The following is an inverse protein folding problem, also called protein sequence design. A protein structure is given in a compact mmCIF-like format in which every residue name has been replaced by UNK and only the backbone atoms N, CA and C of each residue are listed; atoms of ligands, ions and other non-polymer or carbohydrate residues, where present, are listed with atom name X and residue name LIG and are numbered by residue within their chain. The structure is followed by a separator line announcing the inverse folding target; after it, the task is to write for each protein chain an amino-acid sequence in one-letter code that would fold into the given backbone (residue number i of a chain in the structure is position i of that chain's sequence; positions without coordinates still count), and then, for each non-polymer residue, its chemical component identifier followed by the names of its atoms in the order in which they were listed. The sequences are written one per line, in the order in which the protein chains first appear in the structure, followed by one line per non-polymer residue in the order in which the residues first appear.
data_IF_975671163697
#
_entry.id   IF_975671163697
#
_cell.length_a   1.000
_cell.length_b   1.000
_cell.length_c   1.000
_cell.angle_alpha   90.00
_cell.angle_beta   90.00
_cell.angle_gamma   90.00
#
_symmetry.space_group_name_H-M   'P 1'
#
loop_
_entity.id
_entity.type
_entity.pdbx_description
1 polymer ?
#
# COMPACT_ATOMS: atom_id res chain seq x y z
N UNK A 1 -10.96 -22.43 21.51
CA UNK A 1 -10.78 -23.69 21.53
C UNK A 1 -10.84 -24.61 20.74
N UNK A 2 -9.58 -24.66 19.92
CA UNK A 2 -9.46 -25.75 19.08
C UNK A 2 -7.93 -26.06 18.79
N UNK A 3 -7.92 -27.36 18.98
CA UNK A 3 -6.70 -28.17 19.25
C UNK A 3 -6.03 -28.55 17.90
N UNK A 4 -4.89 -27.97 17.41
CA UNK A 4 -4.77 -28.80 16.59
C UNK A 4 -3.77 -29.70 16.71
N UNK A 5 -4.69 -30.92 16.64
CA UNK A 5 -3.70 -32.34 16.51
C UNK A 5 -2.66 -31.76 15.43
N UNK A 6 -1.26 -32.12 16.06
CA UNK A 6 -0.14 -32.51 15.70
C UNK A 6 -0.04 -34.28 14.82
N UNK A 7 -0.12 -34.48 13.83
CA UNK A 7 0.90 -35.54 13.34
C UNK A 7 1.66 -36.72 14.50
N UNK A 8 1.37 -37.71 14.66
CA UNK A 8 1.85 -38.27 15.71
C UNK A 8 3.31 -38.79 15.20
N UNK A 9 3.83 -38.37 14.17
CA UNK A 9 5.36 -38.60 13.64
C UNK A 9 6.81 -38.51 14.98
N UNK A 10 7.14 -38.88 15.04
CA UNK A 10 8.35 -38.41 16.23
C UNK A 10 9.37 -37.57 14.70
N UNK A 11 10.16 -36.64 16.04
CA UNK A 11 10.97 -35.44 15.16
C UNK A 11 12.45 -36.41 15.15
N UNK A 12 12.56 -37.48 14.39
CA UNK A 12 14.15 -38.10 14.31
C UNK A 12 14.94 -37.75 13.93
N UNK A 13 14.99 -36.00 13.10
CA UNK A 13 15.94 -35.29 13.33
C UNK A 13 16.56 -34.49 14.47
N UNK A 14 15.73 -34.10 15.10
CA UNK A 14 15.93 -33.58 16.65
C UNK A 14 16.58 -34.47 17.41
N UNK A 15 15.89 -35.67 17.39
CA UNK A 15 16.49 -37.23 18.22
C UNK A 15 18.02 -36.81 17.74
N UNK A 16 18.23 -37.77 16.64
CA UNK A 16 19.59 -37.28 15.89
C UNK A 16 20.41 -36.90 16.41
N UNK A 17 20.46 -35.11 16.51
CA UNK A 17 20.95 -34.47 16.78
C UNK A 17 21.48 -33.91 17.91
N UNK A 18 20.20 -34.13 18.77
CA UNK A 18 20.00 -33.85 20.31
C UNK A 18 21.08 -35.27 21.14
N UNK A 19 21.32 -36.36 20.29
CA UNK A 19 21.74 -37.57 20.82
C UNK A 19 23.42 -37.52 20.17
N UNK A 20 23.84 -36.95 19.27
CA UNK A 20 25.30 -36.48 18.54
C UNK A 20 25.73 -35.23 19.95
N UNK A 21 24.28 -34.28 20.54
CA UNK A 21 25.31 -33.33 21.14
C UNK A 21 25.55 -34.11 22.27
N UNK A 22 25.55 -35.38 22.72
CA UNK A 22 25.27 -35.56 24.09
C UNK A 22 24.92 -34.93 25.80
N UNK A 23 24.01 -33.62 25.55
CA UNK A 23 23.52 -33.21 26.27
C UNK A 23 22.11 -33.86 26.87
N UNK A 24 21.81 -33.83 27.94
CA UNK A 24 20.59 -33.89 28.37
C UNK A 24 19.19 -32.89 27.94
N UNK A 25 18.10 -33.35 27.59
CA UNK A 25 16.87 -32.47 27.54
C UNK A 25 16.69 -31.22 28.67
N UNK A 26 17.01 -31.54 29.59
CA UNK A 26 16.93 -30.33 30.58
C UNK A 26 18.30 -29.02 30.45
N UNK A 27 19.82 -29.45 29.86
CA UNK A 27 20.69 -28.89 29.49
C UNK A 27 20.15 -27.91 28.11
N UNK A 28 19.65 -29.07 27.10
CA UNK A 28 18.86 -28.09 25.83
C UNK A 28 18.16 -26.77 26.56
N UNK A 29 17.30 -27.52 27.34
CA UNK A 29 16.16 -26.24 27.48
C UNK A 29 16.19 -24.66 28.24
N UNK A 30 17.38 -25.30 29.23
CA UNK A 30 18.29 -24.13 29.94
C UNK A 30 18.68 -23.20 28.72
N UNK A 31 19.57 -23.69 27.89
CA UNK A 31 20.58 -22.63 27.18
C UNK A 31 19.10 -22.44 26.15
N UNK A 32 18.27 -22.71 25.75
CA UNK A 32 17.31 -22.08 24.49
C UNK A 32 17.18 -21.20 25.23
N UNK A 33 16.66 -21.04 26.48
CA UNK A 33 16.04 -20.24 27.74
C UNK A 33 16.98 -18.63 27.59
N UNK A 34 18.15 -19.15 28.29
CA UNK A 34 19.33 -18.37 28.29
C UNK A 34 19.85 -17.52 26.59
N UNK A 35 19.45 -18.27 25.71
CA UNK A 35 19.38 -17.37 24.46
C UNK A 35 18.53 -16.72 23.97
N UNK A 36 17.01 -17.13 23.96
CA UNK A 36 15.93 -16.25 24.34
C UNK A 36 16.23 -14.76 25.06
N UNK A 37 17.13 -15.02 26.33
CA UNK A 37 16.48 -14.40 27.26
C UNK A 37 17.92 -13.04 27.27
N UNK A 38 18.91 -13.71 26.07
CA UNK A 38 20.05 -12.47 25.05
C UNK A 38 19.22 -11.75 24.60
N UNK A 39 18.15 -12.05 24.16
CA UNK A 39 17.71 -11.22 22.62
C UNK A 39 16.41 -10.70 22.95
N UNK A 40 15.97 -10.81 24.63
CA UNK A 40 15.03 -10.04 24.79
C UNK A 40 13.21 -10.72 24.94
N UNK A 41 13.75 -12.41 24.82
CA UNK A 41 12.59 -12.90 24.58
C UNK A 41 12.13 -13.94 25.99
N UNK A 42 11.29 -14.01 26.94
CA UNK A 42 11.11 -14.14 27.87
C UNK A 42 10.72 -15.53 27.97
N UNK A 43 11.36 -17.12 27.85
CA UNK A 43 10.91 -18.20 27.59
C UNK A 43 11.28 -19.19 28.80
N UNK A 44 10.35 -20.33 29.08
CA UNK A 44 10.66 -20.95 30.36
C UNK A 44 10.21 -22.48 29.75
N UNK A 45 11.10 -22.63 28.60
CA UNK A 45 11.32 -23.92 28.74
C UNK A 45 11.87 -25.31 29.36
N UNK A 46 11.37 -26.52 29.36
CA UNK A 46 11.54 -27.42 30.23
C UNK A 46 12.11 -29.23 30.04
N UNK A 47 12.48 -29.56 30.31
CA UNK A 47 12.69 -31.24 30.12
C UNK A 47 11.53 -31.71 29.23
N UNK A 48 10.13 -31.19 29.73
CA UNK A 48 8.71 -31.35 29.43
C UNK A 48 8.80 -31.02 27.34
N UNK A 49 9.43 -29.91 27.58
CA UNK A 49 9.00 -28.94 26.35
C UNK A 49 9.74 -29.62 25.31
N UNK A 50 10.77 -29.83 25.48
CA UNK A 50 11.97 -31.16 24.64
C UNK A 50 11.40 -32.25 24.18
N UNK A 51 10.53 -33.01 25.59
CA UNK A 51 10.15 -34.35 25.06
C UNK A 51 8.94 -34.15 24.32
N UNK A 52 8.28 -33.29 24.26
CA UNK A 52 7.37 -32.78 23.37
C UNK A 52 7.24 -31.84 22.10
N UNK A 53 8.78 -31.77 22.02
CA UNK A 53 9.43 -31.60 20.34
C UNK A 53 9.62 -32.75 19.81
N UNK A 54 10.05 -33.25 20.33
CA UNK A 54 10.55 -34.85 19.83
C UNK A 54 9.39 -35.78 19.93
N UNK A 55 8.38 -36.03 20.31
CA UNK A 55 6.97 -36.10 20.51
C UNK A 55 6.53 -35.72 19.18
N UNK A 56 7.01 -34.98 17.89
CA UNK A 56 6.63 -34.28 16.75
C UNK A 56 5.58 -32.54 16.95
N UNK A 57 5.53 -32.23 18.42
CA UNK A 57 4.77 -30.94 18.28
C UNK A 57 6.03 -29.65 17.98
N UNK A 58 5.70 -29.16 17.50
CA UNK A 58 6.42 -27.97 16.72
C UNK A 58 6.51 -26.47 17.81
N UNK A 59 7.99 -26.34 17.82
CA UNK A 59 8.00 -25.28 18.89
C UNK A 59 6.93 -23.63 18.48
N UNK A 60 6.19 -23.08 18.73
CA UNK A 60 5.65 -21.64 18.85
C UNK A 60 6.96 -20.66 18.73
N UNK A 61 6.93 -19.59 17.66
CA UNK A 61 7.59 -18.15 17.71
C UNK A 61 8.87 -19.06 16.86
N UNK A 62 9.83 -17.98 17.42
CA UNK A 62 11.45 -17.84 17.48
C UNK A 62 12.03 -19.45 18.41
N UNK A 63 11.04 -20.10 18.73
CA UNK A 63 12.12 -20.69 19.78
C UNK A 63 12.73 -22.44 18.80
N UNK A 64 12.32 -22.54 17.38
CA UNK A 64 13.55 -23.07 16.65
C UNK A 64 14.36 -22.90 16.34
N UNK A 65 14.54 -21.10 16.25
CA UNK A 65 15.86 -20.96 15.77
C UNK A 65 16.68 -21.08 16.99
N UNK A 66 16.18 -20.62 18.39
CA UNK A 66 17.17 -21.06 19.86
C UNK A 66 17.10 -22.18 20.11
N UNK A 67 16.44 -23.33 19.42
CA UNK A 67 17.06 -24.89 19.59
C UNK A 67 17.94 -25.03 18.84
N UNK A 68 18.00 -24.67 17.65
CA UNK A 68 19.15 -24.97 16.32
C UNK A 68 20.52 -24.31 17.16
N UNK A 69 20.45 -22.77 17.43
CA UNK A 69 21.86 -22.17 18.11
C UNK A 69 22.00 -22.39 19.56
N UNK A 70 20.93 -23.17 19.94
CA UNK A 70 21.85 -23.97 21.39
C UNK A 70 22.34 -24.95 21.21
N UNK A 71 21.74 -26.13 20.05
CA UNK A 71 22.64 -27.19 19.44
C UNK A 71 23.81 -27.04 18.80
N UNK A 72 23.99 -25.73 17.70
CA UNK A 72 25.05 -25.45 17.42
C UNK A 72 25.88 -25.28 18.05
N UNK A 73 25.94 -24.21 19.31
CA UNK A 73 27.00 -24.24 20.24
C UNK A 73 26.97 -25.18 21.18
N UNK A 74 26.58 -26.24 21.21
CA UNK A 74 27.01 -27.77 22.00
C UNK A 74 27.58 -28.00 20.84
N UNK A 75 27.44 -28.50 19.42
CA UNK A 75 28.45 -29.01 18.79
C UNK A 75 29.69 -28.38 18.01
N UNK A 76 29.75 -26.89 18.26
CA UNK A 76 30.66 -25.75 17.48
C UNK A 76 30.44 -26.15 15.98
N UNK A 77 29.52 -26.32 15.32
CA UNK A 77 28.92 -26.01 13.84
C UNK A 77 28.01 -25.58 13.68
N UNK A 78 27.59 -25.02 12.75
CA UNK A 78 25.98 -24.69 12.11
C UNK A 78 25.08 -25.55 12.41
N UNK A 79 23.72 -25.27 12.73
CA UNK A 79 22.69 -26.31 12.64
C UNK A 79 21.83 -25.00 12.07
N UNK A 80 20.61 -25.07 11.14
CA UNK A 80 19.61 -24.91 11.08
C UNK A 80 18.26 -25.11 11.45
N UNK A 81 17.13 -24.56 12.05
CA UNK A 81 15.94 -25.40 11.69
C UNK A 81 15.31 -26.35 11.38
N UNK A 82 15.74 -26.44 9.98
CA UNK A 82 15.65 -27.27 8.74
C UNK A 82 16.32 -28.75 9.21
N UNK A 83 17.49 -28.71 9.44
CA UNK A 83 18.27 -30.05 10.06
C UNK A 83 17.66 -30.47 11.30
N UNK A 84 17.07 -30.10 12.36
CA UNK A 84 16.23 -29.90 13.10
C UNK A 84 14.76 -30.56 12.42
N UNK A 85 14.35 -30.73 11.68
CA UNK A 85 13.06 -31.65 11.25
C UNK A 85 12.09 -31.03 11.74
N UNK A 86 12.05 -29.42 12.09
CA UNK A 86 11.09 -28.43 12.25
C UNK A 86 11.16 -27.76 10.68
N UNK A 87 9.66 -27.62 10.53
CA UNK A 87 9.90 -27.04 9.08
C UNK A 87 10.56 -25.55 9.40
N UNK A 88 11.01 -25.29 8.21
CA UNK A 88 11.78 -23.94 8.13
C UNK A 88 10.62 -22.96 8.74
N UNK A 89 10.89 -22.36 9.61
CA UNK A 89 10.12 -21.53 10.61
C UNK A 89 9.60 -20.65 9.54
N UNK A 90 8.34 -20.77 9.46
CA UNK A 90 7.27 -20.27 8.57
C UNK A 90 7.69 -18.96 8.21
N UNK A 91 8.23 -19.42 7.02
CA UNK A 91 8.11 -17.99 6.37
C UNK A 91 6.77 -16.60 6.96
N UNK A 92 7.54 -15.85 7.72
CA UNK A 92 6.64 -15.02 8.18
C UNK A 92 5.66 -14.82 7.38
N UNK A 93 4.30 -14.78 7.77
CA UNK A 93 2.59 -14.62 6.95
C UNK A 93 2.88 -13.97 5.89
N UNK A 94 2.46 -14.13 4.48
CA UNK A 94 3.22 -13.62 3.31
C UNK A 94 2.41 -12.07 3.56
N UNK A 95 1.58 -11.83 4.34
CA UNK A 95 1.25 -10.20 4.51
C UNK A 95 2.16 -9.49 5.57
N UNK A 96 3.29 -10.18 6.34
CA UNK A 96 4.35 -9.73 7.17
C UNK A 96 5.58 -9.74 6.24
N UNK A 97 5.85 -10.69 5.10
CA UNK A 97 6.93 -10.28 4.09
C UNK A 97 6.44 -9.46 3.39
N UNK A 98 5.62 -9.49 2.96
CA UNK A 98 5.16 -7.91 1.57
C UNK A 98 5.25 -6.90 2.51
N UNK A 99 5.34 -6.41 3.50
CA UNK A 99 5.84 -5.22 4.24
C UNK A 99 7.26 -4.63 4.12
N UNK A 100 8.40 -5.57 3.79
CA UNK A 100 9.75 -5.71 3.78
C UNK A 100 10.16 -5.30 2.08
N UNK A 101 11.02 -3.97 2.04
CA UNK A 101 11.57 -4.04 0.87
C UNK A 101 12.46 -4.68 0.22
N UNK A 102 12.66 -6.21 -0.30
CA UNK A 102 13.51 -7.01 -0.53
C UNK A 102 14.82 -6.78 -1.65
N UNK A 103 15.92 -6.53 -1.33
CA UNK A 103 17.34 -6.37 -1.94
C UNK A 103 16.87 -7.38 -3.38
N UNK A 104 16.73 -9.00 -3.16
CA UNK A 104 16.48 -9.96 -4.05
C UNK A 104 15.28 -9.73 -4.89
N UNK A 105 14.65 -9.30 -6.20
CA UNK A 105 13.74 -9.46 -6.83
C UNK A 105 12.81 -10.56 -7.18
N UNK A 106 13.58 -11.89 -7.18
CA UNK A 106 12.70 -13.20 -7.10
C UNK A 106 11.82 -13.12 -5.89
N UNK A 107 12.50 -12.51 -4.41
CA UNK A 107 11.78 -12.78 -3.20
C UNK A 107 10.25 -12.31 -3.63
N UNK A 108 10.69 -10.88 -4.27
CA UNK A 108 9.11 -9.43 -4.13
C UNK A 108 8.37 -9.94 -5.16
N UNK A 109 8.64 -10.81 -6.12
CA UNK A 109 7.74 -11.36 -7.06
C UNK A 109 7.17 -13.05 -6.45
N UNK A 110 8.23 -13.93 -5.51
CA UNK A 110 7.12 -14.75 -4.57
C UNK A 110 6.36 -14.58 -3.56
N UNK A 111 6.61 -13.36 -3.24
CA UNK A 111 5.77 -12.68 -2.15
C UNK A 111 4.46 -12.18 -2.68
N UNK A 112 4.54 -11.56 -4.08
CA UNK A 112 3.52 -10.56 -4.58
C UNK A 112 2.68 -12.21 -4.88
N UNK A 113 3.01 -13.56 -5.49
CA UNK A 113 2.34 -14.12 -6.19
C UNK A 113 1.61 -15.03 -4.78
N UNK A 114 2.35 -15.07 -3.77
CA UNK A 114 1.63 -16.08 -2.79
C UNK A 114 0.29 -15.14 -1.95
N UNK A 115 0.62 -13.38 -2.04
CA UNK A 115 -0.20 -12.28 -1.17
C UNK A 115 -1.64 -12.04 -2.75
N UNK A 116 -1.22 -12.37 -3.13
CA UNK A 116 -2.26 -12.67 -4.60
C UNK A 116 -3.15 -13.81 -4.41
N UNK A 117 -2.48 -15.12 -4.07
CA UNK A 117 -3.03 -16.20 -3.90
C UNK A 117 -4.18 -16.31 -2.49
N UNK A 118 -3.41 -15.54 -1.72
CA UNK A 118 -4.23 -15.20 -0.46
C UNK A 118 -5.37 -14.43 -0.64
N UNK A 119 -5.17 -13.36 -1.31
CA UNK A 119 -5.99 -12.50 -1.73
C UNK A 119 -7.42 -12.91 -2.18
N UNK A 120 -6.96 -13.69 -2.72
CA UNK A 120 -8.17 -14.73 -3.70
C UNK A 120 -8.98 -15.35 -3.32
N UNK A 121 -8.09 -16.56 -2.29
CA UNK A 121 -8.79 -17.52 -1.58
C UNK A 121 -9.08 -17.16 -0.28
N UNK A 122 -9.02 -15.95 0.40
CA UNK A 122 -9.35 -15.45 2.01
C UNK A 122 -9.84 -14.19 1.66
N UNK A 123 -10.78 -13.82 0.86
CA UNK A 123 -11.58 -12.53 0.97
C UNK A 123 -12.31 -12.08 2.25
N UNK A 124 -12.37 -13.25 3.97
CA UNK A 124 -13.17 -13.05 4.64
C UNK A 124 -12.08 -12.63 5.73
N UNK A 125 -10.62 -13.50 5.39
CA UNK A 125 -9.55 -13.33 6.45
C UNK A 125 -8.50 -12.29 6.65
N UNK A 126 -8.59 -11.51 5.11
CA UNK A 126 -7.93 -10.20 5.13
C UNK A 126 -7.96 -9.01 5.34
N UNK A 127 -9.67 -9.03 5.37
CA UNK A 127 -10.32 -7.72 6.28
C UNK A 127 -9.42 -7.13 7.52
N UNK A 128 -8.98 -7.74 7.78
CA UNK A 128 -8.31 -7.58 9.07
C UNK A 128 -6.88 -7.14 9.41
N UNK A 129 -6.09 -6.77 7.74
CA UNK A 129 -4.68 -6.85 7.84
C UNK A 129 -4.34 -4.88 8.18
N UNK A 130 -3.52 -5.35 8.98
CA UNK A 130 -3.46 -3.59 9.54
C UNK A 130 -2.73 -3.03 8.47
N UNK A 131 -2.90 -1.59 8.30
CA UNK A 131 -2.46 -0.85 7.73
C UNK A 131 -0.85 -0.38 9.11
N UNK A 132 0.47 -0.29 8.49
CA UNK A 132 2.07 -0.20 9.59
C UNK A 132 2.09 1.08 9.05
N UNK A 133 2.16 2.43 9.32
CA UNK A 133 2.42 3.63 8.63
C UNK A 133 4.11 3.61 8.77
N UNK A 134 4.98 3.20 9.81
CA UNK A 134 6.41 2.97 9.65
C UNK A 134 6.93 2.30 8.98
N UNK A 135 6.52 1.27 8.25
CA UNK A 135 6.72 0.19 7.28
C UNK A 135 7.36 0.97 6.05
N UNK A 136 6.59 2.00 5.82
CA UNK A 136 6.71 2.90 4.45
C UNK A 136 7.92 3.85 4.37
N UNK A 137 8.68 3.56 5.63
CA UNK A 137 10.05 4.50 5.78
C UNK A 137 11.26 3.71 5.06
N UNK A 138 11.10 2.38 5.23
CA UNK A 138 12.30 1.53 4.72
C UNK A 138 12.25 1.25 2.92
N UNK A 139 11.53 1.15 2.53
CA UNK A 139 11.02 1.43 1.11
C UNK A 139 10.95 2.27 0.42
N UNK A 140 11.11 3.35 0.88
CA UNK A 140 11.43 5.13 0.59
C UNK A 140 13.04 5.28 0.77
N UNK A 141 13.05 4.77 1.66
CA UNK A 141 15.02 4.87 1.67
C UNK A 141 15.55 4.08 0.93
N UNK A 142 15.05 2.82 0.75
CA UNK A 142 15.85 1.93 -0.08
C UNK A 142 15.77 2.30 -1.63
N UNK A 143 14.80 3.05 -2.12
CA UNK A 143 14.33 3.55 -3.09
C UNK A 143 15.05 4.84 -3.30
N UNK A 144 15.52 5.78 -2.32
CA UNK A 144 16.57 6.99 -2.73
C UNK A 144 17.50 6.55 -2.70
N UNK A 145 18.44 5.57 -1.73
CA UNK A 145 19.48 5.00 -1.92
C UNK A 145 19.88 4.32 -3.72
N UNK A 146 18.80 3.47 -3.96
CA UNK A 146 18.48 3.30 -5.43
C UNK A 146 19.02 4.33 -6.11
N UNK A 147 18.65 5.26 -6.14
CA UNK A 147 18.53 6.85 -7.37
C UNK A 147 19.58 6.93 -7.06
N UNK A 148 20.62 7.26 -6.14
CA UNK A 148 21.81 7.76 -5.87
C UNK A 148 22.90 6.82 -6.62
N UNK A 149 22.74 5.09 -6.74
CA UNK A 149 23.42 4.00 -6.94
C UNK A 149 23.43 4.28 -9.07
N UNK A 150 21.73 4.50 -9.15
CA UNK A 150 21.55 4.47 -10.62
C UNK A 150 21.54 5.99 -11.53
N UNK A 151 22.77 6.24 -11.04
CA UNK A 151 23.08 7.18 -12.10
C UNK A 151 22.92 7.52 -13.55
N UNK A 152 22.80 6.54 -14.62
CA UNK A 152 22.54 6.03 -15.94
C UNK A 152 21.15 5.15 -16.32
N UNK A 153 20.20 5.48 -15.35
CA UNK A 153 19.24 4.64 -15.99
C UNK A 153 19.15 4.71 -17.60
N UNK A 154 19.05 4.32 -18.40
CA UNK A 154 18.24 5.02 -20.05
C UNK A 154 17.03 5.32 -19.84
N UNK A 155 16.86 6.61 -20.10
CA UNK A 155 14.99 6.78 -20.69
C UNK A 155 14.43 5.40 -21.62
N UNK A 156 13.71 4.62 -21.10
CA UNK A 156 12.95 3.42 -21.76
C UNK A 156 12.61 4.35 -23.22
N UNK A 157 13.23 3.53 -23.96
CA UNK A 157 12.64 3.75 -25.34
C UNK A 157 11.39 3.40 -25.57
N UNK A 158 10.53 4.05 -26.85
CA UNK A 158 9.26 3.31 -27.18
C UNK A 158 9.59 1.91 -27.38
N UNK A 159 8.68 1.47 -27.04
CA UNK A 159 7.70 -0.49 -27.09
C UNK A 159 8.09 -0.05 -28.38
N UNK A 160 8.69 -1.31 -29.21
CA UNK A 160 9.11 -2.25 -30.45
C UNK A 160 7.72 -2.65 -30.49
N UNK A 161 6.79 -2.40 -31.83
CA UNK A 161 5.85 -3.53 -31.92
C UNK A 161 6.24 -4.71 -31.76
N UNK A 162 4.71 -5.07 -30.98
CA UNK A 162 4.59 -6.56 -31.31
C UNK A 162 5.14 -7.61 -30.29
N UNK A 163 4.99 -8.14 -29.68
CA UNK A 163 5.59 -9.41 -28.74
C UNK A 163 4.84 -9.35 -27.04
N UNK A 164 5.51 -9.81 -26.17
CA UNK A 164 4.71 -10.32 -24.52
C UNK A 164 4.16 -8.57 -24.26
N UNK A 165 5.35 -7.48 -24.24
CA UNK A 165 5.13 -6.44 -23.75
C UNK A 165 4.41 -5.51 -24.21
N UNK A 166 3.38 -5.66 -25.43
CA UNK A 166 2.70 -5.23 -25.92
C UNK A 166 1.40 -5.96 -25.30
N UNK A 167 1.06 -6.92 -25.40
CA UNK A 167 0.13 -7.60 -24.87
C UNK A 167 0.27 -7.90 -23.20
N UNK A 168 1.01 -6.95 -22.11
CA UNK A 168 0.79 -6.91 -21.02
C UNK A 168 0.89 -5.64 -20.70
N UNK A 169 0.92 -4.72 -21.89
CA UNK A 169 0.08 -3.33 -21.94
C UNK A 169 -0.99 -3.01 -22.06
N UNK A 170 -1.58 -3.69 -23.23
CA UNK A 170 -3.13 -3.43 -23.26
C UNK A 170 -3.69 -3.75 -22.38
N UNK A 171 -3.29 -5.50 -21.14
CA UNK A 171 -3.66 -5.50 -20.26
C UNK A 171 -3.91 -4.61 -19.40
N UNK A 172 -2.83 -3.78 -19.19
CA UNK A 172 -2.82 -2.77 -18.48
C UNK A 172 -3.16 -1.39 -18.14
N UNK A 173 -3.97 -1.49 -19.97
CA UNK A 173 -5.02 -0.38 -20.42
C UNK A 173 -6.02 -0.63 -20.25
N UNK A 174 -6.71 -1.96 -20.13
CA UNK A 174 -7.89 -2.95 -19.88
C UNK A 174 -8.33 -2.64 -18.11
N UNK A 175 -7.25 -2.77 -17.36
CA UNK A 175 -7.44 -2.86 -16.22
C UNK A 175 -7.69 -1.39 -15.77
N UNK A 176 -6.83 -0.31 -16.05
CA UNK A 176 -7.47 0.81 -16.34
C UNK A 176 -8.30 1.05 -16.43
N UNK A 177 -9.04 0.96 -17.39
CA UNK A 177 -10.48 1.29 -17.78
C UNK A 177 -11.21 1.11 -17.03
N UNK A 178 -11.70 -0.37 -16.70
CA UNK A 178 -12.35 -1.13 -15.97
C UNK A 178 -12.24 -0.71 -14.39
N UNK A 179 -11.04 -0.10 -13.55
CA UNK A 179 -11.11 -0.03 -12.10
C UNK A 179 -11.80 1.80 -12.84
N UNK A 180 -11.85 2.73 -13.49
CA UNK A 180 -12.55 3.99 -14.07
C UNK A 180 -14.04 3.58 -14.22
N UNK A 181 -14.74 2.66 -14.70
CA UNK A 181 -15.74 2.38 -14.84
C UNK A 181 -16.49 1.89 -13.71
N UNK A 182 -15.81 0.43 -13.29
CA UNK A 182 -16.44 -0.27 -12.01
C UNK A 182 -16.19 0.11 -10.57
N UNK A 183 -15.04 0.65 -10.31
CA UNK A 183 -14.45 0.92 -9.07
C UNK A 183 -13.17 -0.35 -9.07
N UNK A 184 -12.50 0.00 -7.54
CA UNK A 184 -11.12 -1.01 -7.70
C UNK A 184 -11.65 -2.76 -6.78
N UNK A 185 -13.05 -2.47 -6.34
CA UNK A 185 -13.43 -3.98 -5.66
C UNK A 185 -13.71 -4.90 -7.00
N UNK A 186 -14.10 -4.64 -8.12
CA UNK A 186 -13.87 -5.74 -8.84
C UNK A 186 -13.05 -6.37 -10.13
N UNK A 187 -11.83 -5.21 -9.75
CA UNK A 187 -10.61 -5.54 -10.75
C UNK A 187 -9.65 -5.89 -10.32
N UNK A 188 -9.47 -5.68 -8.69
CA UNK A 188 -8.51 -6.42 -8.39
C UNK A 188 -8.09 -7.55 -8.16
N UNK A 189 -8.97 -8.76 -8.31
CA UNK A 189 -8.94 -9.57 -7.97
C UNK A 189 -8.20 -10.28 -9.57
N UNK A 190 -8.48 -9.76 -10.65
CA UNK A 190 -7.88 -9.93 -11.90
C UNK A 190 -6.83 -9.84 -12.23
N UNK A 191 -6.68 -8.33 -11.69
CA UNK A 191 -4.67 -7.76 -12.05
C UNK A 191 -4.11 -8.57 -11.11
N UNK A 192 -4.40 -9.31 -9.73
CA UNK A 192 -4.05 -9.84 -8.66
C UNK A 192 -3.29 -11.26 -9.35
N UNK A 193 -4.57 -12.13 -9.70
CA UNK A 193 -4.30 -13.38 -10.76
C UNK A 193 -3.48 -13.06 -12.00
N UNK A 194 -3.64 -11.81 -12.88
CA UNK A 194 -2.77 -11.69 -13.97
C UNK A 194 -1.08 -11.84 -13.68
N UNK A 195 -1.20 -10.80 -11.80
CA UNK A 195 -0.03 -10.94 -11.64
C UNK A 195 1.18 -12.16 -11.63
N UNK A 196 0.19 -12.93 -10.70
CA UNK A 196 0.90 -13.96 -10.66
C UNK A 196 1.04 -15.20 -11.19
N UNK A 197 0.16 -15.28 -12.19
CA UNK A 197 -0.36 -16.16 -12.79
C UNK A 197 0.33 -16.35 -14.28
N UNK A 198 0.48 -15.29 -14.92
CA UNK A 198 1.08 -14.45 -16.25
C UNK A 198 2.45 -14.19 -16.33
N UNK A 199 2.45 -12.49 -15.35
CA UNK A 199 3.71 -12.34 -15.61
C UNK A 199 4.69 -12.27 -14.73
N UNK A 200 4.29 -12.65 -13.62
CA UNK A 200 5.46 -13.13 -12.50
C UNK A 200 6.54 -14.64 -13.02
N UNK A 201 5.39 -15.93 -13.72
CA UNK A 201 6.53 -16.48 -14.75
C UNK A 201 7.16 -16.39 -15.79
N UNK A 202 6.78 -14.97 -16.75
CA UNK A 202 7.28 -14.57 -17.32
C UNK A 202 8.92 -13.59 -17.08
N UNK A 203 8.67 -13.01 -15.96
CA UNK A 203 10.05 -12.51 -15.44
C UNK A 203 10.76 -13.65 -15.29
N UNK A 204 10.26 -15.10 -14.90
CA UNK A 204 11.67 -15.79 -14.27
C UNK A 204 12.12 -16.23 -15.68
N UNK A 205 11.52 -16.33 -16.89
CA UNK A 205 12.55 -16.65 -18.18
C UNK A 205 13.59 -16.37 -18.52
N UNK A 206 15.15 -16.90 -18.17
CA UNK A 206 16.14 -16.78 -18.56
C UNK A 206 16.70 -16.48 -19.27
N UNK A 207 15.89 -16.56 -20.50
CA UNK A 207 16.44 -16.03 -21.95
C UNK A 207 15.94 -14.98 -22.62
N UNK A 208 15.52 -13.90 -21.76
CA UNK A 208 14.37 -12.43 -22.21
C UNK A 208 15.51 -11.87 -22.27
N UNK A 209 15.61 -10.89 -23.46
CA UNK A 209 16.48 -9.43 -23.54
C UNK A 209 16.55 -8.59 -22.17
N UNK A 210 17.06 -8.23 -22.04
CA UNK A 210 17.54 -7.38 -20.85
C UNK A 210 16.87 -6.04 -20.75
N UNK A 211 16.73 -5.68 -21.89
CA UNK A 211 15.30 -3.86 -22.24
C UNK A 211 13.70 -5.08 -22.33
N UNK A 212 13.54 -5.71 -22.81
CA UNK A 212 11.99 -6.87 -22.66
C UNK A 212 11.86 -6.95 -20.95
N UNK A 213 12.94 -7.65 -20.31
CA UNK A 213 12.86 -7.68 -18.96
C UNK A 213 12.64 -6.31 -18.12
N UNK A 214 13.39 -5.49 -18.31
CA UNK A 214 12.92 -4.06 -17.72
C UNK A 214 11.53 -3.80 -17.65
N UNK A 215 10.97 -3.60 -18.90
CA UNK A 215 9.51 -3.23 -19.33
C UNK A 215 8.70 -4.11 -18.67
N UNK A 216 9.07 -5.32 -18.70
CA UNK A 216 8.08 -6.19 -17.79
C UNK A 216 7.97 -5.79 -16.47
N UNK A 217 9.13 -5.74 -15.93
CA UNK A 217 9.33 -5.31 -14.35
C UNK A 217 8.56 -3.74 -14.15
N UNK A 218 8.68 -3.01 -15.04
CA UNK A 218 7.86 -1.66 -15.18
C UNK A 218 6.52 -1.90 -14.73
N UNK A 219 6.06 -2.88 -16.16
CA UNK A 219 4.39 -3.73 -15.67
C UNK A 219 4.05 -3.85 -14.79
N UNK A 220 4.62 -4.94 -14.39
CA UNK A 220 4.43 -5.49 -13.06
C UNK A 220 4.77 -4.60 -11.78
N UNK A 221 5.29 -3.71 -11.45
CA UNK A 221 5.02 -2.68 -10.60
C UNK A 221 4.24 -1.66 -10.67
N UNK A 222 3.34 -1.23 -12.11
CA UNK A 222 2.24 -0.52 -12.43
C UNK A 222 1.14 -1.25 -11.87
N UNK A 223 0.90 -2.78 -12.44
CA UNK A 223 -0.18 -3.67 -11.96
C UNK A 223 -0.14 -3.75 -11.05
N UNK A 224 0.79 -3.87 -10.13
CA UNK A 224 1.00 -4.11 -8.25
C UNK A 224 0.31 -2.74 -7.72
N UNK A 225 1.35 -1.77 -8.07
CA UNK A 225 0.43 -0.29 -7.99
C UNK A 225 -0.83 -0.13 -7.64
N UNK A 226 -1.34 -0.70 -8.58
CA UNK A 226 -3.07 -0.01 -9.10
C UNK A 226 -3.64 -1.65 -8.59
N UNK A 227 -2.80 -2.74 -8.18
CA UNK A 227 -3.74 -3.59 -7.07
C UNK A 227 -3.97 -3.16 -5.46
N UNK A 228 -2.68 -2.15 -5.20
CA UNK A 228 -3.17 -1.39 -4.58
C UNK A 228 -4.11 -0.25 -4.08
N UNK A 229 -4.05 0.66 -5.18
CA UNK A 229 -5.26 1.77 -5.32
C UNK A 229 -6.66 0.73 -5.20
N UNK A 230 -6.71 -0.25 -5.59
CA UNK A 230 -7.94 -0.98 -5.36
C UNK A 230 -8.23 -1.76 -4.18
N UNK A 231 -7.05 -1.86 -3.81
CA UNK A 231 -7.06 -2.74 -1.84
C UNK A 231 -7.21 -0.93 -1.39
N UNK A 232 -7.17 0.23 -1.66
CA UNK A 232 -7.28 1.02 -0.82
C UNK A 232 -9.00 1.90 -1.29
N UNK A 233 -9.67 1.44 -2.50
CA UNK A 233 -10.66 1.27 -2.60
C UNK A 233 -11.52 0.52 -1.98
N UNK A 234 -11.27 -0.31 -1.92
CA UNK A 234 -12.11 -1.50 -0.68
C UNK A 234 -11.60 -1.19 0.78
N UNK A 235 -11.18 -0.33 1.22
CA UNK A 235 -10.93 -0.45 2.95
C UNK A 235 -9.41 -1.29 3.37
N UNK A 236 -9.07 -2.05 2.50
CA UNK A 236 -7.98 -3.04 2.78
C UNK A 236 -6.73 -2.48 2.46
N UNK A 237 -6.70 -1.28 3.28
CA UNK A 237 -5.28 -0.77 3.80
C UNK A 237 -4.20 -1.27 4.55
N UNK A 238 -4.16 -2.21 4.70
CA UNK A 238 -2.59 -2.90 4.65
C UNK A 238 -2.64 -3.60 3.88
N UNK A 239 -3.83 -4.13 2.89
CA UNK A 239 -3.03 -5.09 1.17
C UNK A 239 -2.59 -3.45 0.30
N UNK A 240 -3.51 -2.56 0.40
CA UNK A 240 -3.06 -1.23 -0.10
C UNK A 240 -1.41 -0.85 0.03
N UNK A 241 -0.91 -0.80 1.45
CA UNK A 241 0.40 -0.25 1.50
C UNK A 241 1.45 -1.65 0.89
N UNK A 242 1.18 -3.17 1.07
CA UNK A 242 1.94 -4.34 1.20
C UNK A 242 2.04 -4.23 -0.52
N UNK A 243 0.88 -4.04 -1.14
CA UNK A 243 1.09 -3.98 -2.98
C UNK A 243 2.01 -2.90 -3.66
N UNK A 244 1.89 -1.50 -2.25
CA UNK A 244 2.88 -0.22 -3.20
C UNK A 244 3.86 -0.61 -2.50
N UNK A 245 4.84 -1.30 -1.50
CA UNK A 245 5.90 -1.55 -1.27
C UNK A 245 6.88 -1.86 -2.02
N UNK A 246 5.67 -3.35 -2.65
CA UNK A 246 6.62 -4.58 -3.57
C UNK A 246 6.34 -3.37 -4.77
N UNK A 247 5.22 -2.89 -5.76
CA UNK A 247 5.67 -1.96 -6.46
C UNK A 247 6.76 -1.35 -6.69
N UNK A 248 6.91 -0.41 -6.12
CA UNK A 248 7.91 0.00 -5.79
C UNK A 248 9.47 -0.40 -5.59
N UNK A 249 9.52 -1.67 -5.02
CA UNK A 249 10.73 -2.74 -5.47
C UNK A 249 11.24 -2.87 -6.93
N UNK A 250 9.98 -3.48 -7.75
CA UNK A 250 9.93 -3.90 -9.05
C UNK A 250 9.99 -2.70 -9.53
N UNK A 251 9.40 -1.48 -9.60
CA UNK A 251 10.07 -0.50 -10.28
C UNK A 251 11.25 -0.01 -10.23
N UNK A 252 12.04 0.12 -9.48
CA UNK A 252 13.48 -0.04 -9.07
C UNK A 252 14.19 -1.28 -10.51
N UNK A 253 13.79 -2.27 -10.32
CA UNK A 253 13.95 -3.19 -11.28
C UNK A 253 13.79 -3.03 -12.53
N UNK A 254 12.67 -2.73 -12.91
CA UNK A 254 12.50 -1.39 -14.38
C UNK A 254 12.96 -0.36 -14.81
N UNK A 255 13.40 0.57 -13.48
CA UNK A 255 14.30 1.37 -13.92
C UNK A 255 13.37 3.07 -14.50
N UNK A 256 12.08 2.69 -13.84
CA UNK A 256 11.20 3.94 -14.51
C UNK A 256 10.60 4.92 -12.82
N UNK A 257 11.80 5.80 -13.13
CA UNK A 257 11.26 6.69 -11.84
C UNK A 257 10.39 7.56 -12.24
N UNK A 258 9.60 7.66 -13.71
CA UNK A 258 8.63 8.81 -13.21
C UNK A 258 7.45 7.90 -12.40
N UNK A 259 7.18 6.38 -12.69
CA UNK A 259 6.48 5.27 -12.40
C UNK A 259 6.66 5.44 -10.76
N UNK A 260 7.97 5.35 -10.49
CA UNK A 260 8.78 5.30 -9.63
C UNK A 260 8.28 6.60 -8.25
N UNK A 261 7.93 7.49 -8.58
CA UNK A 261 7.62 8.91 -8.22
C UNK A 261 5.87 8.71 -8.33
N UNK A 262 5.02 8.26 -8.73
CA UNK A 262 3.67 7.62 -9.14
C UNK A 262 3.42 7.00 -7.73
N UNK A 263 4.33 6.01 -7.77
CA UNK A 263 4.17 5.14 -6.50
C UNK A 263 3.94 5.76 -5.07
N UNK A 264 5.23 6.48 -4.81
CA UNK A 264 5.33 6.98 -3.45
C UNK A 264 4.32 8.35 -3.45
N UNK A 265 3.86 8.83 -4.51
CA UNK A 265 2.67 9.83 -4.48
C UNK A 265 2.03 9.19 -3.79
N UNK A 266 1.47 7.79 -4.19
CA UNK A 266 0.15 7.04 -4.12
C UNK A 266 0.58 6.13 -2.43
N UNK A 267 1.85 6.20 -2.32
CA UNK A 267 1.93 5.99 -0.80
C UNK A 267 1.69 7.09 0.26
N UNK A 268 2.39 8.13 -0.38
CA UNK A 268 1.88 9.65 0.57
C UNK A 268 0.41 9.89 0.80
N UNK A 269 -0.12 9.64 -0.16
CA UNK A 269 -1.71 9.83 -0.13
C UNK A 269 -2.68 9.03 0.67
N UNK A 270 -1.92 7.38 0.79
CA UNK A 270 -2.53 6.46 1.66
C UNK A 270 -2.42 7.22 3.30
N UNK A 271 -0.81 7.26 3.81
CA UNK A 271 -0.71 7.68 4.60
C UNK A 271 -1.08 9.08 5.39
N UNK A 272 -1.15 9.75 4.57
CA UNK A 272 -2.02 11.00 4.70
C UNK A 272 -3.05 10.96 4.99
N UNK A 273 -3.68 10.14 4.21
CA UNK A 273 -5.26 10.26 4.81
C UNK A 273 -6.06 9.03 5.52
N UNK A 274 -4.70 8.19 5.91
CA UNK A 274 -5.22 7.69 7.37
C UNK A 274 -4.27 7.69 8.50
N UNK A 275 -4.22 9.34 8.46
CA UNK A 275 -4.09 10.30 9.80
C UNK A 275 -2.58 9.94 10.01
N UNK A 276 -1.42 9.75 9.05
CA UNK A 276 0.33 9.61 9.27
C UNK A 276 0.48 11.16 8.00
N UNK A 277 0.06 11.76 8.12
CA UNK A 277 0.94 13.28 7.21
C UNK A 277 2.41 13.29 7.37
N UNK A 278 3.13 13.11 8.55
CA UNK A 278 4.44 13.19 8.69
C UNK A 278 5.25 12.63 7.60
N UNK A 279 4.35 11.10 7.84
CA UNK A 279 5.07 9.42 6.67
C UNK A 279 4.40 10.66 5.25
N UNK A 280 3.38 11.00 5.23
CA UNK A 280 3.13 11.41 3.85
C UNK A 280 3.94 12.46 3.38
N UNK A 281 4.07 13.44 3.61
CA UNK A 281 5.44 14.36 3.62
C UNK A 281 6.72 13.98 2.97
N UNK A 282 7.20 12.77 4.31
CA UNK A 282 8.31 12.37 3.38
C UNK A 282 8.71 11.38 2.27
N UNK A 283 7.53 10.62 2.20
CA UNK A 283 7.25 9.95 1.11
C UNK A 283 7.04 10.94 -0.54
N UNK A 284 5.82 11.86 -0.11
CA UNK A 284 6.52 12.57 -1.32
C UNK A 284 7.47 13.87 -1.64
N UNK A 285 8.37 14.05 -0.55
CA UNK A 285 9.76 14.59 -1.10
C UNK A 285 10.97 13.30 -1.30
N UNK A 286 10.42 12.22 -0.95
CA UNK A 286 11.13 11.23 -1.59
C UNK A 286 11.05 11.31 -3.13
N UNK A 287 9.84 11.23 -3.71
CA UNK A 287 9.16 11.24 -5.02
C UNK A 287 9.33 12.50 -5.74
N UNK A 288 9.85 13.84 -4.24
CA UNK A 288 10.10 14.81 -5.44
C UNK A 288 11.33 14.93 -6.04
N UNK A 289 12.36 14.71 -4.90
CA UNK A 289 13.74 13.95 -5.32
C UNK A 289 13.94 13.66 -6.37
N UNK A 290 13.09 11.72 -6.68
CA UNK A 290 13.00 10.98 -7.93
C UNK A 290 12.48 11.84 -9.20
N UNK A 291 11.70 12.59 -8.73
CA UNK A 291 11.15 13.64 -10.44
C UNK A 291 11.78 14.37 -11.13
N UNK A 292 12.51 15.00 -9.89
CA UNK A 292 13.54 15.88 -10.28
C UNK A 292 14.61 15.47 -11.56
N UNK A 293 14.97 14.30 -11.57
CA UNK A 293 15.78 13.78 -12.34
C UNK A 293 15.23 13.25 -13.33
N UNK A 294 13.79 12.63 -13.35
CA UNK A 294 13.10 12.29 -14.58
C UNK A 294 12.78 13.30 -15.67
N UNK A 295 12.61 14.07 -15.31
CA UNK A 295 12.06 15.50 -16.42
C UNK A 295 10.34 15.30 -16.52
N UNK A 296 9.99 15.17 -15.60
CA UNK A 296 8.26 14.70 -15.88
C UNK A 296 7.66 16.31 -15.12
N UNK A 297 7.12 17.33 -15.35
CA UNK A 297 6.36 18.42 -14.57
C UNK A 297 4.97 17.81 -13.86
N UNK A 298 4.56 16.86 -14.77
CA UNK A 298 2.97 16.65 -14.41
C UNK A 298 3.49 15.52 -13.45
N UNK A 299 4.52 14.88 -13.21
CA UNK A 299 4.52 14.14 -12.18
C UNK A 299 5.46 14.91 -10.76
N UNK A 300 5.84 15.55 -11.09
CA UNK A 300 6.08 16.69 -9.93
C UNK A 300 5.19 17.57 -9.47
N UNK A 301 4.25 18.05 -10.69
CA UNK A 301 3.31 18.77 -9.95
C UNK A 301 1.97 17.42 -8.91
N UNK A 302 1.89 16.34 -9.24
CA UNK A 302 1.19 15.75 -7.86
C UNK A 302 1.81 15.40 -7.20
N UNK A 303 3.39 15.64 -6.87
CA UNK A 303 4.32 15.28 -5.77
C UNK A 303 4.01 16.35 -4.88
N UNK A 304 4.11 17.19 -5.47
CA UNK A 304 3.97 18.65 -4.84
C UNK A 304 2.44 18.54 -4.08
N UNK A 305 1.23 18.44 -5.05
CA UNK A 305 0.22 18.18 -4.54
C UNK A 305 -0.30 17.50 -2.94
N UNK A 306 0.79 16.21 -3.38
CA UNK A 306 0.96 15.11 -1.97
C UNK A 306 1.21 15.93 -0.85
N UNK A 307 2.50 16.95 -1.06
CA UNK A 307 2.86 17.61 0.11
C UNK A 307 2.33 18.28 0.73
N UNK A 308 1.80 19.39 0.10
CA UNK A 308 0.53 20.09 0.51
C UNK A 308 -0.31 19.49 0.95
N UNK A 309 -0.73 18.47 0.81
CA UNK A 309 -1.95 18.06 1.37
C UNK A 309 -1.35 17.42 2.94
N UNK A 310 -0.21 16.76 2.78
CA UNK A 310 0.23 16.34 3.77
C UNK A 310 0.75 17.69 5.24
N UNK A 311 1.08 18.83 4.38
CA UNK A 311 1.55 19.88 4.96
C UNK A 311 0.17 20.60 5.89
N UNK A 312 -1.02 20.85 5.30
CA UNK A 312 -2.37 20.98 5.59
C UNK A 312 -2.76 20.26 6.75
N UNK A 313 -2.66 18.97 6.32
CA UNK A 313 -3.17 18.08 7.67
C UNK A 313 -2.41 18.14 8.86
N UNK A 314 -0.77 18.64 8.69
CA UNK A 314 0.13 19.06 9.64
C UNK A 314 -0.45 20.42 10.60
N UNK A 315 -1.23 21.26 9.45
CA UNK A 315 -1.68 22.58 10.01
C UNK A 315 -0.21 23.42 8.98
N UNK A 316 0.11 23.16 9.23
CA UNK A 316 1.54 23.84 7.97
C UNK A 316 1.65 24.65 6.71
N UNK A 317 0.02 25.81 7.16
CA UNK A 317 -0.07 26.62 5.95
C UNK A 317 1.72 27.24 5.01
N UNK A 318 2.09 27.27 5.84
CA UNK A 318 3.12 28.35 5.05
C UNK A 318 3.89 27.06 4.31
N UNK A 319 3.77 26.10 4.17
CA UNK A 319 4.25 24.56 3.28
C UNK A 319 3.43 24.01 2.06
N UNK A 320 2.08 23.91 2.77
CA UNK A 320 1.26 23.71 2.15
C UNK A 320 0.47 24.85 1.01
N UNK A 321 1.07 26.03 1.10
CA UNK A 321 0.49 27.01 0.08
C UNK A 321 1.72 26.97 -0.89
N UNK A 322 2.95 26.88 -0.25
CA UNK A 322 4.09 26.65 -1.02
C UNK A 322 4.16 25.87 -1.88
N UNK A 323 3.93 24.53 -1.39
CA UNK A 323 3.63 23.05 -1.96
C UNK A 323 2.60 22.96 -3.49
N UNK A 324 1.49 24.18 -2.91
CA UNK A 324 0.31 24.53 -3.98
C UNK A 324 1.38 24.98 -5.73
N UNK A 325 1.79 25.96 -4.90
CA UNK A 325 2.44 27.06 -5.61
C UNK A 325 3.32 25.95 -6.93
N UNK A 326 4.40 25.37 -5.91
CA UNK A 326 5.14 24.24 -7.04
C UNK A 326 4.35 23.33 -7.89
N UNK A 327 3.35 23.01 -7.27
CA UNK A 327 2.74 21.84 -8.06
C UNK A 327 2.00 22.89 -9.71
N UNK A 328 1.49 24.30 -9.08
CA UNK A 328 0.61 24.89 -10.17
C UNK A 328 2.10 25.00 -10.98
N UNK A 329 3.09 25.19 -10.83
CA UNK A 329 4.95 25.49 -12.13
C UNK A 329 4.89 24.27 -12.65
N UNK A 330 4.46 23.58 -12.15
CA UNK A 330 4.44 21.97 -12.57
C UNK A 330 3.61 21.36 -14.41
N UNK A 331 2.23 22.02 -13.72
CA UNK A 331 1.16 22.23 -14.66
C UNK A 331 2.02 22.58 -15.80
N UNK A 332 2.39 24.41 -15.29
CA UNK A 332 2.64 25.72 -16.34
C UNK A 332 3.62 24.84 -17.52
N UNK A 333 4.72 24.28 -16.59
CA UNK A 333 5.56 23.66 -17.41
C UNK A 333 5.37 22.53 -18.67
N UNK A 334 4.21 22.10 -17.79
CA UNK A 334 4.17 20.90 -18.82
C UNK A 334 4.01 20.78 -20.24
N UNK A 335 4.67 20.47 -21.35
CA UNK A 335 4.09 20.48 -22.67
C UNK A 335 2.99 19.65 -23.37
N UNK A 336 2.46 19.59 -22.24
CA UNK A 336 1.14 18.45 -22.87
C UNK A 336 1.16 17.00 -22.28
N UNK A 337 0.23 16.00 -22.45
CA UNK A 337 -0.26 14.81 -22.00
C UNK A 337 0.90 13.51 -23.35
N UNK A 338 0.99 14.10 -24.30
CA UNK A 338 1.64 13.25 -25.62
C UNK A 338 2.89 13.29 -25.20
N UNK A 339 3.59 14.38 -24.31
CA UNK A 339 5.25 14.33 -23.79
C UNK A 339 5.36 14.20 -22.97
N UNK A 340 4.61 13.44 -22.00
CA UNK A 340 4.70 12.93 -20.57
C UNK A 340 4.27 11.86 -20.67
N UNK A 341 5.11 10.99 -19.58
CA UNK A 341 5.10 8.97 -19.66
C UNK A 341 3.58 8.66 -19.10
N UNK A 342 3.14 7.55 -19.77
CA UNK A 342 1.64 7.08 -19.97
C UNK A 342 1.56 7.47 -18.08
N UNK A 343 1.92 7.13 -17.73
CA UNK A 343 2.04 7.39 -15.90
C UNK A 343 1.20 8.41 -15.55
N UNK A 344 1.58 9.37 -15.60
CA UNK A 344 1.02 10.73 -15.11
C UNK A 344 0.34 11.97 -16.71
N UNK A 345 -0.41 11.18 -17.56
CA UNK A 345 -0.96 11.67 -18.66
C UNK A 345 -2.69 11.81 -17.97
N UNK A 346 -3.05 11.23 -17.00
CA UNK A 346 -4.09 12.00 -16.87
C UNK A 346 -4.32 12.66 -15.94
N UNK A 347 -2.77 13.03 -15.30
CA UNK A 347 -3.28 14.62 -14.17
C UNK A 347 -3.46 15.87 -15.01
N UNK A 348 -4.01 16.64 -15.10
CA UNK A 348 -4.63 18.05 -15.77
C UNK A 348 -4.38 19.19 -14.05
N UNK A 349 -5.25 20.33 -14.86
CA UNK A 349 -5.55 21.09 -13.98
C UNK A 349 -6.81 20.72 -13.24
N UNK A 350 -8.06 20.17 -13.49
CA UNK A 350 -9.14 19.76 -12.62
C UNK A 350 -8.18 18.72 -11.71
N UNK A 351 -7.54 17.77 -12.14
CA UNK A 351 -7.03 16.85 -10.89
C UNK A 351 -6.28 17.77 -9.75
N UNK A 352 -5.61 18.81 -10.43
CA UNK A 352 -4.73 20.11 -9.31
C UNK A 352 -5.88 20.71 -8.46
N UNK A 353 -6.66 20.96 -8.89
CA UNK A 353 -8.18 21.89 -8.27
C UNK A 353 -8.71 20.79 -7.04
N UNK A 354 -8.71 19.46 -7.92
CA UNK A 354 -9.44 18.83 -6.69
C UNK A 354 -8.59 18.93 -5.56
N UNK A 355 -7.19 18.50 -5.77
CA UNK A 355 -6.36 18.18 -4.30
C UNK A 355 -6.18 19.58 -3.94
N UNK A 356 -6.69 20.56 -4.29
CA UNK A 356 -6.28 21.82 -3.89
C UNK A 356 -7.24 22.64 -3.08
N UNK A 357 -8.80 22.27 -3.73
CA UNK A 357 -9.90 21.82 -2.79
C UNK A 357 -9.45 21.32 -1.17
N UNK A 358 -9.10 19.84 -1.06
CA UNK A 358 -8.41 19.37 -0.29
C UNK A 358 -8.15 20.17 0.62
N UNK A 359 -6.78 20.79 0.38
CA UNK A 359 -5.70 21.60 1.12
C UNK A 359 -6.37 22.66 1.88
N UNK A 360 -7.07 23.60 1.30
CA UNK A 360 -7.74 25.05 1.33
C UNK A 360 -8.93 24.77 2.63
N UNK A 361 -9.60 23.29 2.53
CA UNK A 361 -10.46 22.93 3.72
C UNK A 361 -9.93 22.84 4.73
N UNK A 362 -8.87 21.90 4.65
CA UNK A 362 -8.07 21.34 5.78
C UNK A 362 -7.12 22.50 6.59
N UNK A 363 -6.89 23.63 6.03
CA UNK A 363 -6.53 24.99 6.46
C UNK A 363 -7.16 26.12 6.95
N UNK A 364 -9.02 25.41 6.66
CA UNK A 364 -10.22 26.37 6.95
C UNK A 364 -10.07 27.46 6.24
N UNK A 365 -9.81 27.74 4.95
CA UNK A 365 -9.63 28.88 3.85
C UNK A 365 -10.93 28.56 2.84
N UNK A 366 -11.81 28.57 3.32
CA UNK A 366 -13.45 27.81 3.19
C UNK A 366 -14.11 28.78 1.74
N UNK A 367 -13.55 29.75 1.47
CA UNK A 367 -14.20 30.56 0.02
C UNK A 367 -13.31 29.94 -1.10
N UNK A 368 -11.77 29.60 -0.87
CA UNK A 368 -10.89 28.81 -2.02
C UNK A 368 -11.55 27.47 -1.49
N UNK A 369 -11.97 26.91 -0.99
CA UNK A 369 -11.96 25.41 -1.12
C UNK A 369 -13.48 25.43 -1.77
N UNK A 370 -14.32 26.13 -1.30
CA UNK A 370 -15.54 26.07 -2.48
C UNK A 370 -15.59 26.25 -3.91
N UNK A 371 -14.60 27.50 -4.28
CA UNK A 371 -14.36 27.81 -5.57
C UNK A 371 -13.90 26.28 -6.36
N UNK A 372 -13.09 25.45 -5.95
CA UNK A 372 -12.01 24.68 -6.47
C UNK A 372 -12.85 23.60 -6.46
N UNK A 373 -13.76 23.01 -5.21
CA UNK A 373 -14.44 22.22 -5.59
C UNK A 373 -15.36 22.13 -6.08
N UNK A 374 -16.32 23.27 -6.58
CA UNK A 374 -17.42 23.67 -7.28
C UNK A 374 -16.92 23.65 -8.75
N UNK A 375 -16.08 24.18 -8.96
CA UNK A 375 -14.99 23.68 -10.50
C UNK A 375 -14.76 22.07 -10.65
N UNK A 376 -14.49 21.56 -9.60
CA UNK A 376 -13.99 19.89 -9.96
C UNK A 376 -15.52 19.00 -9.80
N UNK A 377 -16.49 19.62 -9.02
CA UNK A 377 -17.95 19.30 -9.69
C UNK A 377 -18.36 19.20 -10.58
N UNK A 378 -18.09 20.31 -11.34
CA UNK A 378 -18.83 20.91 -12.82
C UNK A 378 -17.78 19.81 -13.54
N UNK A 379 -16.40 19.98 -13.55
CA UNK A 379 -15.30 19.22 -14.36
C UNK A 379 -15.59 17.42 -15.05
N UNK A 380 -16.43 16.99 -13.66
CA UNK A 380 -16.26 15.27 -13.41
C UNK A 380 -17.80 14.85 -13.12
N UNK A 381 -18.72 15.75 -14.45
CA UNK A 381 -20.57 15.23 -14.44
C UNK A 381 -20.41 13.69 -15.07
N UNK A 382 -19.44 13.16 -15.43
CA UNK A 382 -19.69 11.58 -15.91
C UNK A 382 -18.77 10.65 -15.24
N UNK A 383 -18.16 11.24 -14.11
CA UNK A 383 -17.16 10.53 -12.60
C UNK A 383 -18.12 10.15 -11.71
N UNK A 384 -19.19 9.68 -11.06
CA UNK A 384 -19.77 9.17 -10.16
C UNK A 384 -18.85 9.65 -8.43
N UNK A 385 -17.81 8.72 -8.97
CA UNK A 385 -16.48 8.49 -7.26
C UNK A 385 -16.03 9.73 -7.02
N UNK A 386 -15.71 10.58 -8.22
CA UNK A 386 -14.85 11.84 -7.89
C UNK A 386 -15.63 13.29 -7.72
N UNK A 387 -17.23 12.63 -8.49
CA UNK A 387 -18.53 13.87 -7.89
C UNK A 387 -18.53 13.58 -6.51
N UNK A 388 -18.57 12.69 -6.11
CA UNK A 388 -18.95 12.57 -4.41
C UNK A 388 -18.23 12.98 -3.55
N UNK A 389 -17.19 12.62 -4.16
CA UNK A 389 -15.44 13.55 -3.24
C UNK A 389 -15.47 14.53 -3.38
N UNK A 390 -16.13 15.26 -4.38
CA UNK A 390 -15.44 16.72 -4.80
C UNK A 390 -16.58 17.20 -3.92
N UNK A 391 -18.28 16.93 -4.04
CA UNK A 391 -19.50 17.09 -3.12
C UNK A 391 -19.24 17.25 -1.62
N UNK A 392 -18.45 16.06 -1.08
CA UNK A 392 -17.96 16.06 0.14
C UNK A 392 -17.31 17.05 0.42
N UNK A 393 -16.57 17.67 -0.24
CA UNK A 393 -15.38 18.80 0.10
C UNK A 393 -15.90 19.95 0.17
N UNK A 394 -16.76 20.39 -1.17
CA UNK A 394 -17.60 21.87 -1.25
C UNK A 394 -18.94 20.98 0.08
N UNK A 395 -19.39 20.54 0.39
CA UNK A 395 -20.11 20.57 1.12
C UNK A 395 -19.84 21.03 2.83
N UNK A 396 -18.15 20.32 2.89
CA UNK A 396 -17.57 20.67 4.18
C UNK A 396 -17.07 22.85 3.78
N UNK A 397 -16.34 22.86 2.82
CA UNK A 397 -16.53 24.21 2.42
C UNK A 397 -17.87 25.03 3.22
N UNK A 398 -18.92 24.14 3.05
CA UNK A 398 -20.37 25.75 2.99
C UNK A 398 -20.48 25.18 4.51
N UNK A 399 -20.18 24.20 5.28
CA UNK A 399 -20.03 23.68 6.75
C UNK A 399 -18.92 25.11 7.32
N UNK A 400 -17.95 25.21 6.96
CA UNK A 400 -16.89 26.24 7.67
C UNK A 400 -17.25 28.03 7.33
N UNK A 401 -18.94 27.72 6.11
CA UNK A 401 -19.03 29.20 6.28
C UNK A 401 -20.41 28.75 6.91
N UNK A 402 -20.98 28.90 7.82
CA UNK A 402 -21.88 28.51 8.67
C UNK A 402 -23.02 28.22 7.56
N UNK A 403 -22.71 27.66 6.45
CA UNK A 403 -24.21 27.74 5.14
C UNK A 403 -24.67 26.37 5.29
N UNK A 404 -25.23 26.02 6.40
CA UNK A 404 -25.34 24.46 6.86
C UNK A 404 -26.56 24.11 5.73
N UNK A 405 -28.08 24.74 5.71
CA UNK A 405 -28.26 24.35 4.54
C UNK A 405 -27.74 23.49 2.92
N UNK A 406 -27.05 24.23 2.42
CA UNK A 406 -26.46 24.00 1.32
C UNK A 406 -25.39 23.25 1.80
N UNK A 407 -24.39 23.12 2.97
CA UNK A 407 -23.77 22.21 2.94
C UNK A 407 -24.43 20.94 3.53
N UNK A 408 -25.29 20.57 4.10
CA UNK A 408 -26.71 19.58 3.84
C UNK A 408 -27.68 18.95 2.34
N UNK A 409 -27.39 20.09 1.52
CA UNK A 409 -27.82 19.64 0.39
C UNK A 409 -26.85 18.75 -0.72
N UNK A 410 -25.89 19.87 -0.14
CA UNK A 410 -24.80 19.29 -1.34
C UNK A 410 -24.31 17.79 -0.59
N UNK A 411 -24.40 17.54 0.51
CA UNK A 411 -23.61 16.11 0.93
C UNK A 411 -25.30 15.17 0.69
N UNK A 412 -26.23 15.68 0.76
CA UNK A 412 -26.92 14.67 0.16
C UNK A 412 -27.36 14.06 -0.86
N UNK A 413 -27.02 15.14 -2.34
CA UNK A 413 -26.33 15.47 -3.62
C UNK A 413 -25.53 14.23 -3.87
N UNK A 414 -24.57 14.10 -2.49
CA UNK A 414 -22.95 13.39 -3.14
C UNK A 414 -23.32 12.08 -2.66
N UNK A 415 -24.59 11.52 -1.24
CA UNK A 415 -24.90 10.38 -0.59
C UNK A 415 -25.55 9.77 -1.87
N UNK A 416 -26.52 9.67 -2.88
CA UNK A 416 -27.18 9.86 -4.24
C UNK A 416 -26.18 9.05 -5.15
N UNK A 417 -24.68 9.73 -5.35
CA UNK A 417 -24.18 9.45 -6.13
C UNK A 417 -23.34 7.89 -5.71
N UNK A 418 -23.70 7.46 -4.37
CA UNK A 418 -23.15 6.25 -4.12
C UNK A 418 -23.54 5.32 -4.34
N UNK A 419 -25.06 5.20 -4.37
CA UNK A 419 -26.01 4.31 -4.89
C UNK A 419 -25.52 3.84 -6.22
N UNK A 420 -24.64 2.49 -6.16
CA UNK A 420 -24.28 1.96 -7.35
C UNK A 420 -22.38 1.71 -7.63
N UNK A 421 -22.20 2.57 -6.55
CA UNK A 421 -20.31 2.20 -6.62
C UNK A 421 -19.63 2.21 -5.52
N UNK A 422 -19.16 1.35 -5.79
CA UNK A 422 -18.10 0.74 -5.03
C UNK A 422 -16.67 1.46 -4.25
N UNK A 423 -16.98 2.40 -3.49
CA UNK A 423 -15.60 3.44 -3.45
C UNK A 423 -15.41 3.52 -2.19
N UNK A 424 -14.65 3.17 -1.20
CA UNK A 424 -14.84 2.84 0.10
C UNK A 424 -14.39 4.73 0.17
N UNK A 425 -13.64 5.38 -0.49
CA UNK A 425 -12.95 6.53 -0.03
C UNK A 425 -13.94 7.91 -0.64
N UNK A 426 -15.16 7.60 -1.69
CA UNK A 426 -15.94 7.95 -1.36
C UNK A 426 -17.00 8.45 -0.25
N UNK A 427 -16.90 6.86 0.37
CA UNK A 427 -18.01 6.83 1.38
C UNK A 427 -17.32 7.38 3.12
N UNK A 428 -15.72 7.56 2.88
CA UNK A 428 -14.79 8.41 3.74
C UNK A 428 -14.78 9.43 3.93
N UNK A 429 -15.13 9.97 2.29
CA UNK A 429 -15.07 11.53 2.65
C UNK A 429 -16.81 11.81 2.85
N UNK A 430 -17.59 11.20 2.86
CA UNK A 430 -18.76 11.67 3.67
C UNK A 430 -18.87 11.63 5.18
N UNK A 431 -17.95 10.18 5.32
CA UNK A 431 -18.29 10.14 6.85
C UNK A 431 -17.15 11.52 7.08
N UNK A 432 -16.07 11.93 6.95
CA UNK A 432 -15.42 13.13 7.51
C UNK A 432 -16.85 14.25 7.26
N UNK A 433 -16.99 14.59 6.52
CA UNK A 433 -17.93 15.99 6.54
C UNK A 433 -19.00 15.23 7.74
N UNK A 434 -19.56 13.96 8.05
CA UNK A 434 -20.68 13.62 8.57
C UNK A 434 -20.10 13.86 10.44
N UNK A 435 -18.81 13.58 10.60
CA UNK A 435 -18.03 14.01 12.08
C UNK A 435 -17.86 15.47 11.75
N UNK A 436 -17.99 16.46 11.17
CA UNK A 436 -17.69 18.08 10.97
C UNK A 436 -19.10 18.32 11.20
N UNK A 437 -19.74 17.58 11.06
CA UNK A 437 -21.65 17.79 11.13
C UNK A 437 -22.12 17.88 12.89
N UNK A 438 -21.29 17.12 13.53
CA UNK A 438 -21.84 16.67 14.79
C UNK A 438 -22.37 17.79 15.45
N UNK A 439 -22.13 19.22 15.63
CA UNK A 439 -22.25 20.24 16.33
C UNK A 439 -23.73 20.14 15.93
N UNK A 440 -24.04 20.35 14.76
CA UNK A 440 -25.55 20.32 14.67
C UNK A 440 -26.69 19.49 13.97
N UNK A 441 -26.27 18.52 15.11
CA UNK A 441 -27.23 17.35 15.27
C UNK A 441 -29.06 17.63 15.66
N UNK A 442 -28.40 19.03 16.23
CA UNK A 442 -30.16 19.19 16.48
C UNK A 442 -30.96 19.72 15.82
N UNK A 443 -30.40 19.69 14.29
CA UNK A 443 -31.27 20.56 13.25
C UNK A 443 -31.76 19.79 12.56
N UNK A 444 -33.36 20.09 12.37
CA UNK A 444 -34.21 19.13 11.70
C UNK A 444 -33.40 18.88 10.37
N UNK A 445 -32.64 19.42 9.56
CA UNK A 445 -32.48 18.77 8.11
C UNK A 445 -30.59 17.95 8.24
N UNK A 446 -30.36 18.18 9.42
CA UNK A 446 -29.38 17.27 9.86
C UNK A 446 -29.75 16.04 10.53
N UNK A 447 -30.80 15.91 11.21
CA UNK A 447 -31.79 14.43 11.71
C UNK A 447 -32.11 13.72 10.12
N UNK A 448 -32.53 14.69 8.89
CA UNK A 448 -32.81 13.81 7.78
C UNK A 448 -31.41 13.81 7.01
N UNK A 449 -31.00 14.48 6.98
CA UNK A 449 -29.77 13.76 6.56
C UNK A 449 -29.07 12.11 7.07
N UNK A 450 -28.71 12.63 8.24
CA UNK A 450 -28.51 11.26 9.34
C UNK A 450 -29.45 10.13 9.05
N UNK A 451 -30.65 10.10 8.93
CA UNK A 451 -31.45 9.11 8.62
C UNK A 451 -31.38 8.69 7.09
N UNK A 452 -31.36 9.39 6.02
CA UNK A 452 -30.50 8.53 5.41
C UNK A 452 -29.40 8.52 4.80
N UNK A 453 -28.01 9.01 5.63
CA UNK A 453 -27.19 8.43 5.56
C UNK A 453 -26.50 7.15 6.16
N UNK A 454 -27.31 7.07 7.29
CA UNK A 454 -27.40 5.75 8.27
C UNK A 454 -27.02 4.39 7.05
N UNK A 455 -27.63 4.18 6.67
CA UNK A 455 -27.76 2.96 5.86
C UNK A 455 -26.72 2.68 4.93
N UNK A 456 -25.89 3.76 4.58
CA UNK A 456 -24.44 3.45 3.72
C UNK A 456 -23.60 4.02 4.23
N UNK A 457 -23.74 4.80 5.47
CA UNK A 457 -22.22 5.35 5.63
C UNK A 457 -21.88 4.70 7.63
N UNK A 458 -22.72 3.36 7.88
CA UNK A 458 -23.22 3.23 8.59
C UNK A 458 -23.58 4.18 9.64
N UNK A 459 -23.71 3.51 11.77
CA UNK A 459 -23.90 4.63 12.80
C UNK A 459 -22.75 5.28 12.72
N UNK A 460 -23.02 6.72 13.49
CA UNK A 460 -22.24 7.61 13.75
C UNK A 460 -21.72 7.30 14.95
N UNK A 461 -20.64 7.04 15.33
CA UNK A 461 -19.11 6.69 16.18
C UNK A 461 -19.89 7.58 17.43
#
# INVERSE_FOLDING_TARGET
MGSARGTGETNAALAAVISESGRSHAALARKVNELAALQGVVTRYDKASVTRWLQGMTPRDRAPEFIAAALADFLGRPIAPVDLGFPEQGQRPVVARALTYREDVGETLHTLAELGSTDISRRSLLGAVPFVATALMDPQRQWLLWLLEDDQAPRLAAVADGGPVEQVQSMIEMFDEMDNRFGGGGVRASIVHYLSTQLAPMLQQRNMPSHQRRLLYTSAAKMAATAGWCSYDTADYGLAERYMIQALRLCAEGGDRVLGGQILAGMSHLATSLGNPAEGVSLARAGIATAKSSGSPLGLMRLHAMAARGYAALGDTRQATASLHAAGRGLDTSRGPAEESPWVRFLDHHYLEAEAALVHRDLGEAAQAERLASASVEANSDRRRRQAISRSVLATAFLQQDRLDEAVGTASNALDLLSGVHSERSVQALRDFRTRLAPHRGEPIVREFELRARPILGTAA
#
